data_IF_269764932500
#
_entry.id   IF_269764932500
#
_cell.length_a   1.000
_cell.length_b   1.000
_cell.length_c   1.000
_cell.angle_alpha   90.00
_cell.angle_beta   90.00
_cell.angle_gamma   90.00
#
_symmetry.space_group_name_H-M   'P 1'
#
loop_
_entity.id
_entity.type
_entity.pdbx_description
1 polymer ?
#
# COMPACT_ATOMS: atom_id res chain seq x y z
N UNK A 1 -3.64 -0.83 12.37
CA UNK A 1 -4.78 -0.88 12.08
C UNK A 1 -5.80 -0.44 11.29
N UNK A 2 -6.47 -1.38 10.68
CA UNK A 2 -7.08 -0.45 9.90
C UNK A 2 -8.72 -0.66 10.31
N UNK A 3 -9.83 -0.01 10.16
CA UNK A 3 -11.11 -0.12 10.47
C UNK A 3 -12.18 -0.36 9.20
N UNK A 4 -12.71 -1.18 8.47
CA UNK A 4 -13.89 -0.79 8.18
C UNK A 4 -15.06 -0.89 8.59
N UNK A 5 -15.72 -0.05 9.05
CA UNK A 5 -16.89 -0.24 9.82
C UNK A 5 -18.34 -0.38 8.91
N UNK A 6 -19.33 -1.13 9.34
CA UNK A 6 -20.30 -1.44 8.81
C UNK A 6 -20.88 -0.49 7.57
N UNK A 7 -21.26 -0.56 6.56
CA UNK A 7 -22.26 0.28 5.62
C UNK A 7 -21.27 1.33 4.98
N UNK A 8 -20.43 2.28 6.26
CA UNK A 8 -19.50 3.33 5.59
C UNK A 8 -18.39 2.99 5.42
N UNK A 9 -17.74 2.29 6.02
CA UNK A 9 -16.43 1.77 5.56
C UNK A 9 -15.98 2.52 4.43
N UNK A 10 -14.75 3.09 4.01
CA UNK A 10 -14.24 3.67 2.86
C UNK A 10 -13.47 3.09 1.81
N UNK A 11 -13.47 3.52 0.78
CA UNK A 11 -12.49 2.67 -0.45
C UNK A 11 -11.25 3.30 -0.05
N UNK A 12 -10.04 2.51 -0.13
CA UNK A 12 -8.65 2.50 -0.55
C UNK A 12 -8.64 2.20 -1.79
N UNK A 13 -8.13 3.33 -1.99
CA UNK A 13 -7.59 3.72 -3.78
C UNK A 13 -6.30 3.15 -4.21
N UNK A 14 -6.19 2.91 -5.28
CA UNK A 14 -5.29 2.05 -5.77
C UNK A 14 -3.91 2.59 -5.28
N UNK A 15 -2.97 2.01 -4.99
CA UNK A 15 -1.72 2.58 -4.82
C UNK A 15 -0.65 1.39 -4.77
N UNK A 16 0.96 1.52 -4.56
CA UNK A 16 1.60 0.87 -4.44
C UNK A 16 2.49 1.71 -2.85
N UNK A 17 2.70 0.56 -1.76
CA UNK A 17 3.06 0.86 -0.19
C UNK A 17 4.46 1.64 -0.52
N UNK A 18 4.86 1.19 -1.63
CA UNK A 18 6.71 1.73 -1.86
C UNK A 18 6.67 3.27 -1.97
N UNK A 19 5.35 3.80 -2.82
CA UNK A 19 5.20 5.13 -2.82
C UNK A 19 5.09 5.86 -1.61
N UNK A 20 4.89 6.15 -0.23
CA UNK A 20 4.81 6.09 0.64
C UNK A 20 6.23 5.42 1.31
N UNK A 21 6.57 4.32 1.73
CA UNK A 21 7.92 3.85 2.19
C UNK A 21 8.71 3.36 1.44
N UNK A 22 9.47 4.44 0.88
CA UNK A 22 10.64 4.39 0.16
C UNK A 22 11.81 3.94 0.11
N UNK A 23 12.57 2.88 -0.53
CA UNK A 23 13.73 2.36 -0.07
C UNK A 23 14.53 2.58 -1.35
N UNK A 24 15.98 2.73 -1.13
CA UNK A 24 17.45 2.62 -2.04
C UNK A 24 18.31 1.51 -1.95
N UNK A 25 19.11 1.25 -3.06
CA UNK A 25 18.71 1.74 -4.47
C UNK A 25 17.36 0.74 -5.04
N UNK A 26 17.06 -0.12 -4.01
CA UNK A 26 15.59 -1.24 -4.36
C UNK A 26 14.56 -0.86 -3.51
N UNK A 27 13.30 -1.38 -3.91
CA UNK A 27 12.52 -1.07 -2.99
C UNK A 27 12.33 -2.44 -2.45
N UNK A 28 12.17 -2.26 -0.85
CA UNK A 28 11.80 -3.50 -0.11
C UNK A 28 11.28 -3.84 1.12
N UNK A 29 9.86 -2.64 0.98
CA UNK A 29 8.88 -2.86 1.79
C UNK A 29 8.15 -4.19 0.93
N UNK A 30 7.75 -4.80 2.50
CA UNK A 30 6.46 -5.56 2.19
C UNK A 30 5.62 -5.25 3.21
N UNK A 31 4.43 -5.78 2.96
CA UNK A 31 3.41 -5.21 3.43
C UNK A 31 2.93 -6.59 4.41
N UNK A 32 2.47 -6.50 4.85
CA UNK A 32 2.02 -7.61 6.59
C UNK A 32 0.66 -7.30 6.49
N UNK A 33 -0.60 -8.07 6.58
CA UNK A 33 -1.79 -7.57 6.33
C UNK A 33 -2.58 -8.57 6.88
N UNK A 34 -2.79 -8.82 8.36
CA UNK A 34 -3.39 -9.45 8.95
C UNK A 34 -4.99 -9.30 9.45
N UNK A 35 -5.67 -10.31 8.93
CA UNK A 35 -7.09 -10.13 8.82
C UNK A 35 -7.88 -10.30 10.57
N UNK A 36 -8.45 -9.55 10.86
CA UNK A 36 -9.03 -9.83 12.39
C UNK A 36 -10.43 -10.29 12.21
N UNK A 37 -11.12 -9.56 11.04
CA UNK A 37 -12.17 -10.19 10.74
C UNK A 37 -12.02 -10.84 9.43
N UNK A 38 -13.15 -11.81 9.14
CA UNK A 38 -13.00 -12.21 7.43
C UNK A 38 -13.48 -11.37 6.79
N UNK A 39 -12.24 -11.17 5.89
CA UNK A 39 -12.39 -10.27 4.64
C UNK A 39 -13.19 -10.87 3.24
N UNK A 40 -14.10 -10.55 3.09
CA UNK A 40 -15.07 -10.69 2.13
C UNK A 40 -15.41 -9.88 0.69
N UNK A 41 -15.23 -9.93 -0.48
CA UNK A 41 -16.70 -8.84 -1.42
C UNK A 41 -17.08 -7.88 -0.85
N UNK A 42 -18.26 -8.09 -0.39
CA UNK A 42 -19.09 -7.37 0.39
C UNK A 42 -18.50 -6.54 1.42
N UNK A 43 -17.48 -6.93 2.56
CA UNK A 43 -16.75 -5.89 3.64
C UNK A 43 -15.61 -5.33 3.32
N UNK A 44 -15.34 -5.73 2.02
CA UNK A 44 -14.01 -4.71 1.18
C UNK A 44 -12.61 -5.34 1.67
N UNK A 45 -12.64 -6.48 1.08
CA UNK A 45 -11.45 -7.13 0.99
C UNK A 45 -10.20 -6.64 0.34
N UNK A 46 -8.88 -6.97 0.28
CA UNK A 46 -7.87 -6.41 -0.64
C UNK A 46 -8.24 -6.98 -2.16
N UNK A 47 -8.07 -6.19 -2.72
CA UNK A 47 -8.17 -6.77 -4.51
C UNK A 47 -6.54 -6.23 -4.75
N UNK A 48 -5.78 -7.03 -5.54
CA UNK A 48 -4.85 -7.15 -6.23
C UNK A 48 -4.31 -7.27 -7.55
N UNK A 49 -3.54 -6.59 -8.60
CA UNK A 49 -3.09 -6.65 -9.85
C UNK A 49 -1.95 -7.66 -9.76
N UNK A 50 -2.08 -9.21 -10.21
CA UNK A 50 -1.21 -10.15 -10.02
C UNK A 50 0.16 -9.44 -11.35
N UNK A 51 1.46 -9.74 -11.19
CA UNK A 51 2.49 -9.46 -11.49
C UNK A 51 3.28 -8.13 -11.73
N UNK A 52 2.04 -6.92 -10.84
CA UNK A 52 2.19 -5.24 -11.20
C UNK A 52 3.28 -5.31 -10.10
N UNK A 53 3.60 -5.84 -9.66
CA UNK A 53 4.79 -5.51 -8.49
C UNK A 53 6.24 -4.99 -9.16
N UNK A 54 6.70 -6.00 -10.34
CA UNK A 54 7.76 -5.83 -11.80
C UNK A 54 7.04 -4.41 -12.66
N UNK A 55 6.35 -3.87 -12.40
CA UNK A 55 6.49 -2.22 -12.87
C UNK A 55 6.72 -1.21 -11.88
N UNK A 56 7.32 -0.27 -12.66
CA UNK A 56 8.15 1.15 -12.17
C UNK A 56 6.90 1.68 -10.46
N UNK A 57 7.20 1.89 -9.80
CA UNK A 57 7.09 2.68 -9.00
C UNK A 57 6.27 4.10 -9.80
N UNK A 58 4.56 4.50 -9.19
CA UNK A 58 3.82 5.57 -10.59
C UNK A 58 4.30 7.01 -9.83
N UNK A 59 3.92 6.87 -8.01
CA UNK A 59 4.12 7.62 -7.53
C UNK A 59 4.93 7.96 -6.89
N UNK A 60 5.56 8.76 -5.69
CA UNK A 60 6.27 8.97 -4.46
C UNK A 60 6.20 9.98 -3.57
N UNK A 61 5.36 10.24 -2.74
CA UNK A 61 4.90 11.12 -1.98
C UNK A 61 5.75 11.23 -0.85
N UNK A 62 6.93 11.92 -1.06
CA UNK A 62 7.49 13.05 -0.03
C UNK A 62 6.97 13.63 1.11
N UNK A 63 7.40 13.72 1.97
CA UNK A 63 7.25 14.91 3.12
C UNK A 63 7.63 16.17 2.49
N UNK A 64 6.63 17.57 2.89
CA UNK A 64 7.17 18.60 2.40
C UNK A 64 8.42 18.88 3.58
N UNK A 65 9.05 20.02 2.85
CA UNK A 65 10.10 20.28 3.55
C UNK A 65 9.64 21.71 4.21
N UNK A 66 8.44 22.27 3.86
CA UNK A 66 7.82 23.73 4.10
C UNK A 66 7.25 23.60 5.72
N UNK A 67 7.91 24.38 6.58
CA UNK A 67 7.49 24.18 8.30
C UNK A 67 5.82 24.77 8.06
N UNK A 68 5.07 24.02 9.16
CA UNK A 68 4.04 23.82 9.26
C UNK A 68 2.73 23.54 8.12
N UNK A 69 3.54 22.53 6.86
CA UNK A 69 2.72 21.44 6.22
C UNK A 69 3.08 20.25 6.33
N UNK A 70 1.83 19.44 6.80
CA UNK A 70 1.95 17.71 6.90
C UNK A 70 1.41 17.39 5.49
N UNK A 71 1.70 17.84 4.66
CA UNK A 71 0.98 17.76 3.25
C UNK A 71 2.06 16.64 2.28
N UNK A 72 1.26 15.47 1.96
CA UNK A 72 1.56 14.80 1.02
C UNK A 72 2.73 15.73 -0.98
N UNK A 73 3.75 15.95 -0.91
CA UNK A 73 3.58 16.85 -2.17
C UNK A 73 3.70 15.56 -3.49
N UNK A 74 2.81 15.51 -3.82
CA UNK A 74 2.73 14.40 -5.34
C UNK A 74 3.65 15.30 -6.20
N UNK A 75 4.97 14.70 -5.84
CA UNK A 75 6.02 14.55 -6.94
C UNK A 75 5.93 13.41 -7.66
N UNK A 76 5.35 14.03 -8.54
CA UNK A 76 6.52 13.15 -9.85
C UNK A 76 7.71 13.68 -10.35
N UNK A 77 8.30 12.72 -9.64
CA UNK A 77 10.09 12.79 -9.30
C UNK A 77 9.86 12.19 -10.35
N UNK A 78 10.13 12.70 -11.26
CA UNK A 78 11.12 12.36 -12.82
C UNK A 78 10.98 11.67 -13.40
N UNK A 79 9.67 10.54 -13.44
CA UNK A 79 10.10 9.27 -14.03
C UNK A 79 9.74 9.61 -15.72
N UNK A 80 11.14 9.98 -15.81
CA UNK A 80 11.30 10.18 -17.20
C UNK A 80 11.55 9.49 -18.32
N UNK A 81 12.22 8.26 -17.49
CA UNK A 81 12.51 7.31 -18.08
C UNK A 81 11.67 6.03 -17.73
N UNK A 82 10.59 5.66 -17.02
CA UNK A 82 9.59 4.17 -16.45
C UNK A 82 8.56 4.42 -18.31
N UNK A 83 8.23 3.33 -19.00
CA UNK A 83 7.57 3.17 -20.06
C UNK A 83 6.24 3.50 -18.96
N UNK A 84 5.13 4.30 -19.91
CA UNK A 84 3.71 5.00 -19.98
C UNK A 84 3.20 3.16 -19.01
N UNK A 85 2.71 2.83 -17.69
CA UNK A 85 2.37 2.51 -16.65
C UNK A 85 0.60 2.52 -17.59
N UNK A 86 0.13 1.14 -18.03
CA UNK A 86 -1.11 1.00 -18.74
C UNK A 86 -2.24 1.61 -17.73
N UNK A 87 -1.98 2.06 -16.53
CA UNK A 87 -3.20 2.43 -15.38
C UNK A 87 -2.70 3.55 -14.83
N UNK A 88 -3.46 4.77 -14.61
CA UNK A 88 -2.76 5.70 -13.44
C UNK A 88 -3.20 5.43 -12.03
N UNK A 89 -4.17 4.44 -11.22
CA UNK A 89 -4.76 3.96 -10.01
C UNK A 89 -5.93 4.66 -9.79
N UNK A 90 -6.27 5.47 -10.83
CA UNK A 90 -7.95 5.48 -10.58
C UNK A 90 -8.91 4.27 -10.61
N UNK A 91 -9.46 4.63 -9.46
CA UNK A 91 -10.55 3.48 -8.66
C UNK A 91 -11.47 3.38 -10.25
N UNK A 92 -11.39 2.53 -11.01
CA UNK A 92 -12.24 2.36 -11.98
C UNK A 92 -13.82 2.61 -11.51
N UNK A 93 -15.07 2.77 -12.63
CA UNK A 93 -16.18 3.24 -12.16
C UNK A 93 -16.98 2.69 -12.03
N UNK A 94 -16.75 1.28 -12.62
CA UNK A 94 -17.48 -0.02 -12.19
C UNK A 94 -16.68 -0.60 -11.04
N UNK A 95 -17.36 -0.68 -9.82
CA UNK A 95 -17.29 -1.88 -9.43
C UNK A 95 -17.04 -3.03 -9.13
N UNK A 96 -16.24 -4.08 -8.97
CA UNK A 96 -15.93 -5.40 -9.23
C UNK A 96 -15.60 -5.45 -10.50
N UNK A 97 -16.70 -5.65 -11.48
CA UNK A 97 -16.00 -5.91 -12.98
C UNK A 97 -15.38 -5.37 -13.65
N UNK A 98 -15.17 -3.93 -13.08
CA UNK A 98 -14.35 -2.76 -13.96
C UNK A 98 -12.57 -3.24 -13.39
N UNK A 99 -12.58 -3.50 -12.13
CA UNK A 99 -11.50 -4.05 -11.33
C UNK A 99 -10.93 -5.35 -12.04
N UNK A 100 -11.93 -6.53 -12.37
CA UNK A 100 -11.30 -7.61 -13.28
C UNK A 100 -10.99 -7.33 -14.45
N UNK A 101 -11.80 -6.26 -15.18
CA UNK A 101 -11.34 -5.86 -16.27
C UNK A 101 -9.88 -5.64 -16.78
N UNK A 102 -9.35 -4.67 -15.43
CA UNK A 102 -8.60 -4.23 -15.27
C UNK A 102 -7.18 -4.95 -15.03
N UNK A 103 -7.84 -6.15 -14.59
CA UNK A 103 -6.76 -7.36 -14.26
C UNK A 103 -6.38 -7.66 -12.63
N UNK A 104 -7.24 -6.88 -11.80
CA UNK A 104 -7.39 -6.88 -10.47
C UNK A 104 -8.43 -8.66 -10.13
N UNK A 105 -7.65 -8.76 -9.30
CA UNK A 105 -8.19 -10.11 -8.08
C UNK A 105 -8.50 -10.25 -6.98
N UNK A 106 -9.76 -10.34 -6.37
CA UNK A 106 -10.33 -10.07 -4.82
C UNK A 106 -9.49 -11.37 -4.15
N UNK A 107 -9.11 -11.17 -3.05
CA UNK A 107 -8.41 -11.57 -2.31
C UNK A 107 -9.28 -11.82 -0.64
N UNK A 108 -10.09 -12.53 -0.73
CA UNK A 108 -11.19 -12.81 0.50
C UNK A 108 -10.15 -13.88 1.47
N UNK A 109 -10.34 -13.67 2.76
CA UNK A 109 -9.82 -14.13 4.09
C UNK A 109 -10.18 -14.72 4.93
N UNK A 110 -10.19 -15.70 5.54
CA UNK A 110 -10.65 -15.66 7.02
C UNK A 110 -9.91 -15.16 7.92
N UNK A 111 -10.82 -14.95 9.18
CA UNK A 111 -9.99 -14.45 10.20
C UNK A 111 -8.80 -14.80 11.06
N UNK A 112 -7.40 -14.10 10.94
CA UNK A 112 -6.20 -14.96 11.18
C UNK A 112 -5.50 -15.47 10.48
N UNK A 113 -5.89 -14.99 8.74
CA UNK A 113 -5.29 -15.31 7.93
C UNK A 113 -4.10 -13.68 7.76
N UNK A 114 -3.54 -14.21 7.02
CA UNK A 114 -1.97 -13.41 7.18
C UNK A 114 -1.79 -13.41 5.15
N UNK A 115 -1.80 -11.63 4.92
CA UNK A 115 -1.60 -11.93 3.39
C UNK A 115 -0.13 -11.07 3.75
N UNK A 116 0.65 -11.62 3.09
CA UNK A 116 2.09 -10.63 2.68
C UNK A 116 1.92 -10.42 1.39
N UNK A 117 2.84 -9.35 0.82
CA UNK A 117 2.73 -9.18 -0.70
C UNK A 117 4.09 -7.39 -0.51
N UNK A 118 4.86 -7.80 -1.83
CA UNK A 118 6.06 -6.76 -1.91
C UNK A 118 5.13 -5.53 -2.16
N UNK A 119 5.73 -4.25 -1.45
CA UNK A 119 5.35 -2.97 -1.06
C UNK A 119 5.24 -2.46 -2.99
N UNK A 120 6.04 -2.77 -3.79
CA UNK A 120 5.61 -2.62 -5.40
C UNK A 120 4.31 -2.97 -5.96
N UNK A 121 3.35 -3.75 -5.18
CA UNK A 121 2.50 -4.71 -5.56
C UNK A 121 1.06 -3.46 -5.82
N UNK A 122 0.50 -2.97 -6.80
CA UNK A 122 -0.85 -2.68 -6.83
C UNK A 122 -1.86 -3.49 -6.12
N UNK A 123 -2.21 -2.71 -4.90
CA UNK A 123 -3.68 -3.15 -4.34
C UNK A 123 -4.60 -2.36 -4.11
N UNK A 124 -5.63 -2.30 -3.92
CA UNK A 124 -6.79 -1.27 -3.29
C UNK A 124 -7.78 -2.21 -2.56
N UNK A 125 -9.34 -1.25 -2.03
CA UNK A 125 -10.01 -2.02 -1.43
C UNK A 125 -11.68 -1.70 -1.47
N UNK A 126 -12.26 -1.61 -2.34
CA UNK A 126 -13.56 -1.38 -2.34
C UNK A 126 -14.71 -1.16 -1.00
N UNK A 127 -15.61 0.24 -1.02
CA UNK A 127 -15.66 0.20 0.29
C UNK A 127 -16.47 -1.04 1.15
N UNK A 128 -17.09 -0.90 2.56
CA UNK A 128 -17.83 -1.73 3.11
C UNK A 128 -18.96 -1.98 2.98
N UNK A 129 -19.74 -2.03 2.09
CA UNK A 129 -21.02 -2.02 1.90
C UNK A 129 -22.15 -3.09 2.62
N UNK A 130 -21.51 -3.88 3.61
CA UNK A 130 -22.62 -5.10 4.30
C UNK A 130 -22.31 -4.04 5.85
N UNK A 131 -23.24 -5.01 6.67
CA UNK A 131 -23.49 -4.83 7.68
C UNK A 131 -22.72 -5.28 8.99
N UNK A 132 -21.66 -6.42 8.57
CA UNK A 132 -20.34 -6.39 9.36
C UNK A 132 -19.30 -5.90 9.19
N UNK A 133 -18.39 -6.11 10.11
CA UNK A 133 -16.95 -4.86 9.93
C UNK A 133 -15.75 -5.52 9.11
N UNK A 134 -15.06 -5.43 9.11
CA UNK A 134 -14.03 -5.69 8.74
C UNK A 134 -12.12 -5.19 9.30
N UNK A 135 -12.20 -5.29 10.37
CA UNK A 135 -11.16 -5.07 11.16
C UNK A 135 -9.39 -5.90 10.30
N UNK A 136 -8.51 -5.15 10.66
CA UNK A 136 -6.79 -5.76 9.93
C UNK A 136 -6.33 -5.13 10.97
N UNK A 137 -4.91 -5.97 10.92
CA UNK A 137 -3.56 -5.34 11.88
C UNK A 137 -2.65 -5.39 10.55
N UNK A 138 -2.11 -4.52 10.27
CA UNK A 138 -1.05 -4.20 9.11
C UNK A 138 0.00 -3.95 10.08
N UNK A 139 1.39 -4.15 9.43
CA UNK A 139 2.84 -3.76 9.33
C UNK A 139 3.04 -4.23 8.23
N UNK A 140 4.13 -2.80 8.16
CA UNK A 140 5.65 -2.81 6.88
C UNK A 140 6.56 -3.02 7.13
N UNK A 141 7.69 -4.29 6.46
CA UNK A 141 8.96 -4.18 6.81
C UNK A 141 9.86 -4.11 5.77
N UNK A 142 11.05 -3.59 6.36
CA UNK A 142 12.16 -3.09 5.15
C UNK A 142 13.02 -3.59 5.93
N UNK A 143 14.00 -4.02 4.58
CA UNK A 143 15.37 -4.63 4.36
C UNK A 143 16.37 -3.42 5.26
N UNK A 144 16.81 -3.58 6.03
CA UNK A 144 18.01 -2.41 6.91
C UNK A 144 19.26 -2.43 5.68
N UNK A 145 20.27 -0.94 6.79
CA UNK A 145 21.35 -0.80 6.04
C UNK A 145 22.52 -1.55 6.25
N UNK A 146 22.15 -2.71 6.94
CA UNK A 146 23.44 -4.56 6.62
C UNK A 146 23.29 -4.76 5.59
N UNK A 147 21.95 -5.11 4.78
CA UNK A 147 21.63 -5.28 3.35
C UNK A 147 21.84 -4.04 2.27
N UNK A 148 22.06 -3.75 2.45
CA UNK A 148 22.60 -2.00 1.83
C UNK A 148 21.73 -1.40 1.24
N UNK A 149 20.32 -1.21 1.87
CA UNK A 149 19.09 -0.51 2.09
C UNK A 149 19.13 0.78 2.86
N UNK A 150 19.00 1.85 2.18
CA UNK A 150 18.74 2.74 2.94
C UNK A 150 17.09 3.20 2.51
N UNK A 151 16.61 3.78 4.17
CA UNK A 151 15.49 4.23 3.95
C UNK A 151 15.21 5.97 3.67
N UNK A 152 14.70 6.18 2.82
CA UNK A 152 14.43 7.81 2.04
C UNK A 152 14.47 8.49 3.18
N UNK A 153 14.68 9.59 3.35
CA UNK A 153 14.79 10.43 4.36
C UNK A 153 13.43 11.99 3.89
N UNK A 154 13.29 11.44 2.57
CA UNK A 154 12.02 12.17 1.93
C UNK A 154 10.56 11.23 2.69
N UNK A 155 10.90 10.09 2.73
CA UNK A 155 9.30 9.37 3.41
C UNK A 155 8.59 10.30 4.58
N UNK A 156 7.76 10.32 4.74
CA UNK A 156 6.41 10.90 5.80
C UNK A 156 6.90 10.95 6.95
N UNK A 157 7.20 9.31 7.32
CA UNK A 157 7.56 8.28 8.44
C UNK A 157 9.46 8.92 8.29
N UNK A 158 9.90 9.26 9.68
CA UNK A 158 11.47 9.70 9.77
C UNK A 158 11.29 9.21 11.65
N UNK A 159 12.11 8.41 11.97
CA UNK A 159 12.35 8.45 13.24
C UNK A 159 13.06 9.58 13.85
N UNK A 160 12.98 9.95 15.56
CA UNK A 160 14.03 10.69 15.58
C UNK A 160 15.53 10.52 15.24
N UNK A 161 16.62 10.89 15.44
CA UNK A 161 18.02 11.27 14.67
C UNK A 161 18.28 10.36 16.28
N UNK A 162 18.81 9.34 15.62
CA UNK A 162 19.75 8.04 16.11
C UNK A 162 18.59 7.26 16.72
N UNK A 163 17.71 7.09 16.45
CA UNK A 163 16.87 5.69 16.98
C UNK A 163 16.39 4.86 15.58
N UNK A 164 16.87 3.75 15.69
CA UNK A 164 16.45 3.12 14.50
C UNK A 164 14.94 2.57 14.63
N UNK A 165 14.87 2.72 13.00
CA UNK A 165 13.63 1.25 13.42
C UNK A 165 13.85 0.04 14.05
N UNK A 166 12.64 -0.10 14.77
CA UNK A 166 12.87 -1.47 15.21
C UNK A 166 13.03 -2.93 14.72
N UNK A 167 14.06 -3.87 14.79
CA UNK A 167 14.06 -4.73 13.99
C UNK A 167 13.48 -5.97 14.14
N UNK A 168 13.39 -6.65 13.59
CA UNK A 168 12.40 -8.06 13.56
C UNK A 168 13.68 -8.97 13.21
N UNK A 169 14.13 -9.43 14.85
CA UNK A 169 15.11 -10.53 14.18
C UNK A 169 14.72 -11.47 14.91
N UNK A 170 15.12 -12.77 13.83
CA UNK A 170 14.54 -13.82 14.32
C UNK A 170 16.04 -15.01 15.07
#
# INVERSE_FOLDING_TARGET
>A
YIFKQPLIGGAVTSHQDSSFLHTTPRQTCLGMWLALDPATLENGCLWVRPGSHREPLRRVFPRSTEEGSPHFVDVNMDIKASPAVAWEGELPASEGDGLRAKGFIPVEVDAGDLVVFPGTIDHLSLPNTSPKQRHTYQLHLVEGPEAGVTWSKENWLQYPAGKPFPSLRA
#
